data_IF_977590637324
#
_entry.id   IF_977590637324
#
_cell.length_a   1.000
_cell.length_b   1.000
_cell.length_c   1.000
_cell.angle_alpha   90.00
_cell.angle_beta   90.00
_cell.angle_gamma   90.00
#
_symmetry.space_group_name_H-M   'P 1'
#
loop_
_entity.id
_entity.type
_entity.pdbx_description
1 polymer ?
#
# COMPACT_ATOMS: atom_id res chain seq x y z
N UNK A 1 22.61 -17.68 -10.20
CA UNK A 1 21.06 -17.24 -9.83
C UNK A 1 21.28 -16.36 -8.69
N UNK A 2 20.47 -15.34 -8.76
CA UNK A 2 21.01 -14.33 -7.77
C UNK A 2 19.64 -14.40 -7.33
N UNK A 3 19.66 -15.09 -5.81
CA UNK A 3 18.85 -14.91 -5.17
C UNK A 3 18.67 -13.49 -4.70
N UNK A 4 17.04 -12.77 -5.06
CA UNK A 4 16.44 -11.57 -4.84
C UNK A 4 16.25 -11.93 -3.39
N UNK A 5 17.17 -11.71 -2.13
CA UNK A 5 16.91 -11.57 -0.69
C UNK A 5 15.27 -11.32 -0.71
N UNK A 6 14.32 -11.62 -0.34
CA UNK A 6 12.88 -11.10 -0.32
C UNK A 6 13.03 -10.16 1.08
N UNK A 7 12.67 -9.66 1.05
CA UNK A 7 12.50 -8.72 2.55
C UNK A 7 12.89 -8.45 3.41
N UNK A 8 14.06 -7.81 3.34
CA UNK A 8 14.03 -7.27 4.57
C UNK A 8 12.83 -6.12 5.22
N UNK A 9 12.82 -6.12 6.69
CA UNK A 9 11.36 -6.32 7.22
C UNK A 9 11.69 -4.45 6.93
N UNK A 10 10.63 -4.40 5.96
CA UNK A 10 10.56 -2.57 5.30
C UNK A 10 10.96 -2.16 4.26
N UNK A 11 11.47 -3.16 3.53
CA UNK A 11 12.06 -2.43 2.09
C UNK A 11 10.41 -2.54 1.49
N UNK A 12 10.88 -1.76 0.42
CA UNK A 12 9.56 -0.56 -0.11
C UNK A 12 8.94 -1.70 -1.26
N UNK A 13 7.89 -1.67 -1.47
CA UNK A 13 7.27 -2.88 -1.98
C UNK A 13 6.93 -2.02 -3.37
N UNK A 14 7.16 -2.57 -4.73
CA UNK A 14 6.54 -1.94 -5.63
C UNK A 14 5.31 -1.62 -6.17
N UNK A 15 5.09 -0.43 -7.09
CA UNK A 15 3.72 -0.88 -7.41
C UNK A 15 3.14 -1.39 -7.78
N UNK A 16 3.71 -2.32 -8.64
CA UNK A 16 3.95 -3.56 -9.43
C UNK A 16 3.43 -4.60 -8.64
N UNK A 17 4.11 -4.69 -7.22
CA UNK A 17 3.63 -5.75 -7.03
C UNK A 17 2.38 -5.41 -5.83
N UNK A 18 2.10 -4.08 -5.51
CA UNK A 18 0.95 -3.66 -4.85
C UNK A 18 -0.12 -4.40 -5.70
N UNK A 19 -0.82 -3.77 -7.21
CA UNK A 19 -1.25 -4.20 -8.19
C UNK A 19 -1.58 -5.17 -8.72
N UNK A 20 -0.24 -6.28 -8.02
CA UNK A 20 -0.60 -7.82 -8.80
C UNK A 20 -1.44 -8.89 -7.31
N UNK A 21 -1.13 -8.12 -6.41
CA UNK A 21 -1.55 -8.65 -4.84
C UNK A 21 -2.95 -8.42 -5.03
N UNK A 22 -3.22 -7.08 -5.00
CA UNK A 22 -4.59 -6.59 -5.41
C UNK A 22 -5.53 -7.52 -6.28
N UNK A 23 -5.13 -7.55 -7.69
CA UNK A 23 -5.33 -8.61 -8.40
C UNK A 23 -5.60 -10.18 -8.45
N UNK A 24 -4.30 -10.66 -7.28
CA UNK A 24 -4.79 -12.03 -6.97
C UNK A 24 -5.99 -12.25 -6.04
N UNK A 25 -6.24 -11.32 -5.05
CA UNK A 25 -7.02 -11.09 -3.95
C UNK A 25 -8.44 -10.85 -4.82
N UNK A 26 -8.78 -10.20 -5.62
CA UNK A 26 -10.12 -10.10 -6.52
C UNK A 26 -10.60 -10.62 -7.45
N UNK A 27 -9.59 -12.29 -8.22
CA UNK A 27 -9.59 -13.01 -8.69
C UNK A 27 -10.54 -14.01 -8.00
N UNK A 28 -9.43 -14.45 -6.79
CA UNK A 28 -9.97 -15.87 -5.77
C UNK A 28 -9.36 -15.12 -4.18
N UNK A 29 -10.42 -14.49 -3.70
CA UNK A 29 -10.21 -14.24 -2.33
C UNK A 29 -10.12 -15.16 -1.04
N UNK A 30 -10.93 -16.41 -1.57
CA UNK A 30 -11.09 -17.50 -0.66
C UNK A 30 -9.56 -17.99 -0.36
N UNK A 31 -8.66 -18.12 -1.74
CA UNK A 31 -7.15 -18.83 -1.72
C UNK A 31 -6.35 -17.67 -1.29
N UNK A 32 -6.27 -16.37 -1.94
CA UNK A 32 -5.39 -15.61 -1.45
C UNK A 32 -5.98 -14.37 -0.34
N UNK A 33 -6.26 -14.89 0.58
CA UNK A 33 -6.57 -14.52 1.82
C UNK A 33 -5.07 -13.75 2.28
N UNK A 34 -5.67 -12.40 3.33
CA UNK A 34 -4.63 -11.20 3.75
C UNK A 34 -3.67 -11.88 4.63
N UNK A 35 -3.90 -13.55 5.06
CA UNK A 35 -2.75 -13.94 6.23
C UNK A 35 -2.07 -14.44 4.96
N UNK A 36 -2.46 -15.07 4.10
CA UNK A 36 -1.41 -15.92 2.81
C UNK A 36 -0.63 -14.57 1.77
N UNK A 37 -1.30 -13.18 1.26
CA UNK A 37 -0.75 -12.23 0.83
C UNK A 37 0.53 -11.55 2.02
N UNK A 38 0.13 -12.17 3.34
CA UNK A 38 1.14 -10.74 4.10
C UNK A 38 2.55 -12.11 4.29
N UNK A 39 2.09 -12.86 4.24
CA UNK A 39 3.01 -14.25 4.33
C UNK A 39 4.11 -14.61 3.14
N UNK A 40 3.50 -14.24 1.77
CA UNK A 40 3.80 -14.06 0.79
C UNK A 40 4.80 -12.68 0.25
N UNK A 41 4.25 -12.09 0.62
CA UNK A 41 5.09 -10.60 0.16
C UNK A 41 5.87 -9.95 1.48
N UNK A 42 6.10 -11.04 2.51
CA UNK A 42 6.86 -10.80 4.02
C UNK A 42 6.41 -9.57 4.52
N UNK A 43 5.14 -8.91 4.34
CA UNK A 43 4.50 -7.73 5.16
C UNK A 43 3.71 -7.62 6.44
N UNK A 44 3.11 -6.84 7.05
CA UNK A 44 1.91 -7.05 8.07
C UNK A 44 0.71 -6.92 7.99
N UNK A 45 0.32 -7.76 7.98
CA UNK A 45 -1.94 -7.67 7.56
C UNK A 45 -2.09 -6.62 7.42
N UNK A 46 -1.69 -5.55 8.54
CA UNK A 46 -2.71 -4.15 8.32
C UNK A 46 -2.22 -3.16 7.14
N UNK A 47 -0.84 -3.72 6.29
CA UNK A 47 -0.13 -3.20 5.33
C UNK A 47 -0.91 -3.74 4.36
N UNK A 48 -1.34 -5.04 4.09
CA UNK A 48 -1.87 -5.66 3.06
C UNK A 48 -3.55 -5.40 3.27
N UNK A 49 -4.06 -5.25 4.04
CA UNK A 49 -5.71 -4.71 4.32
C UNK A 49 -5.15 -3.38 3.30
N UNK A 50 -4.56 -2.56 3.59
CA UNK A 50 -4.21 -0.72 3.35
C UNK A 50 -4.51 -1.02 1.64
N UNK A 51 -3.15 -1.79 1.80
CA UNK A 51 -3.31 -2.04 -0.27
C UNK A 51 -4.52 -2.26 -1.15
N UNK A 52 -5.04 -3.52 -0.28
CA UNK A 52 -6.48 -3.90 -0.89
C UNK A 52 -7.64 -2.69 -1.23
N UNK A 53 -7.68 -1.91 -0.02
CA UNK A 53 -8.49 -0.61 0.15
C UNK A 53 -8.50 0.24 -0.38
N UNK A 54 -7.01 0.91 -0.41
CA UNK A 54 -6.38 2.08 -1.43
C UNK A 54 -6.76 1.76 -3.26
N UNK A 55 -6.20 0.45 -3.26
CA UNK A 55 -6.62 -0.16 -4.81
C UNK A 55 -7.76 -0.03 -5.29
N UNK A 56 -8.58 -0.43 -4.82
CA UNK A 56 -9.98 -0.38 -4.26
C UNK A 56 -10.35 1.05 -4.67
N UNK A 57 -10.60 1.91 -3.93
CA UNK A 57 -10.67 3.20 -4.41
C UNK A 57 -10.52 3.81 -5.61
N UNK A 58 -9.11 3.73 -5.52
CA UNK A 58 -8.01 3.83 -7.28
C UNK A 58 -8.92 3.32 -8.43
N UNK A 59 -9.86 2.19 -8.56
CA UNK A 59 -10.09 1.57 -9.62
C UNK A 59 -11.51 2.16 -9.34
N UNK A 60 -12.05 2.89 -8.40
CA UNK A 60 -13.23 3.62 -8.17
C UNK A 60 -13.66 4.93 -8.91
N UNK A 61 -12.04 5.34 -8.44
CA UNK A 61 -12.03 6.43 -9.04
C UNK A 61 -11.54 6.78 -10.62
N UNK A 62 -10.84 6.03 -10.79
CA UNK A 62 -10.90 5.68 -12.61
C UNK A 62 -11.99 5.42 -12.80
N UNK A 63 -13.11 4.62 -12.26
CA UNK A 63 -14.07 4.25 -13.15
C UNK A 63 -15.08 6.08 -13.43
N UNK A 64 -15.23 6.61 -12.44
CA UNK A 64 -15.48 7.71 -11.98
C UNK A 64 -15.12 8.91 -12.91
N UNK A 65 -13.70 8.92 -13.06
CA UNK A 65 -13.05 9.93 -14.42
C UNK A 65 -12.73 9.11 -15.42
N UNK A 66 -12.78 8.05 -15.79
CA UNK A 66 -13.11 7.52 -17.69
C UNK A 66 -12.01 7.48 -17.98
N UNK A 67 -10.71 7.90 -17.56
CA UNK A 67 -8.84 7.78 -17.09
C UNK A 67 -8.40 7.14 -16.41
N UNK A 68 -7.27 6.65 -16.65
CA UNK A 68 -6.03 6.01 -15.31
C UNK A 68 -6.02 7.84 -14.08
N UNK A 69 -5.23 7.32 -13.53
CA UNK A 69 -4.98 8.18 -12.61
C UNK A 69 -3.66 8.03 -12.60
N UNK A 70 -3.40 9.91 -12.57
CA UNK A 70 -1.51 9.75 -12.84
C UNK A 70 -0.50 9.15 -11.48
N UNK A 71 0.53 8.27 -12.67
CA UNK A 71 1.50 7.63 -11.38
C UNK A 71 2.67 8.40 -11.99
N UNK A 72 2.56 9.58 -11.38
CA UNK A 72 3.91 10.61 -11.37
C UNK A 72 5.01 9.93 -10.13
N UNK A 73 4.50 10.42 -9.29
CA UNK A 73 4.69 10.23 -7.70
C UNK A 73 5.25 8.85 -7.49
N UNK A 74 4.79 7.83 -8.13
CA UNK A 74 5.15 6.66 -8.17
C UNK A 74 6.45 6.28 -8.90
N UNK A 75 6.52 7.00 -10.09
CA UNK A 75 7.75 7.03 -11.09
C UNK A 75 8.83 8.13 -9.97
N UNK A 76 8.59 9.07 -9.57
CA UNK A 76 9.25 9.74 -8.46
C UNK A 76 10.17 9.06 -7.63
N UNK A 77 9.75 8.13 -7.10
CA UNK A 77 9.76 7.21 -6.00
C UNK A 77 10.73 5.80 -6.32
N UNK A 78 10.74 5.72 -7.72
CA UNK A 78 11.45 4.48 -8.46
C UNK A 78 12.49 4.75 -9.02
N UNK A 79 12.92 6.70 -9.42
CA UNK A 79 13.80 6.87 -9.98
C UNK A 79 14.73 7.29 -8.85
N UNK A 80 14.14 8.09 -7.53
CA UNK A 80 14.97 8.85 -6.76
C UNK A 80 14.78 7.66 -5.48
N UNK A 81 15.39 6.84 -4.82
CA UNK A 81 15.36 6.10 -4.21
C UNK A 81 15.22 6.87 -2.58
N UNK A 82 16.51 7.98 -2.79
CA UNK A 82 17.46 9.22 -1.60
C UNK A 82 15.78 9.47 -1.31
N UNK A 83 14.95 9.65 -2.43
CA UNK A 83 13.62 10.54 -1.62
C UNK A 83 13.36 9.74 -0.46
N UNK A 84 12.65 8.28 -0.83
CA UNK A 84 12.28 7.35 0.44
C UNK A 84 12.94 7.09 1.50
N UNK A 85 14.34 7.43 1.53
CA UNK A 85 15.31 7.86 2.64
C UNK A 85 14.87 9.13 3.63
N UNK A 86 14.81 10.47 2.89
CA UNK A 86 14.82 11.25 2.85
C UNK A 86 13.71 12.35 4.22
N UNK A 87 12.24 11.29 3.37
CA UNK A 87 11.02 10.85 4.08
C UNK A 87 11.06 10.38 4.96
N UNK A 88 11.09 9.01 5.49
CA UNK A 88 12.13 8.18 6.39
C UNK A 88 12.88 8.78 7.33
N UNK A 89 13.32 9.57 6.75
CA UNK A 89 14.08 10.53 8.24
C UNK A 89 13.34 11.51 8.84
N UNK A 90 12.92 11.88 7.88
CA UNK A 90 11.49 13.37 8.05
C UNK A 90 10.81 12.24 9.00
N UNK A 91 10.47 11.25 8.76
CA UNK A 91 9.56 10.08 9.53
C UNK A 91 9.97 9.59 10.97
N UNK A 92 11.20 9.50 11.54
CA UNK A 92 11.84 9.70 12.81
C UNK A 92 11.81 11.54 13.30
N UNK A 93 11.58 12.44 12.90
CA UNK A 93 11.43 13.58 13.20
C UNK A 93 10.33 13.06 13.95
N UNK A 94 10.72 13.62 15.81
CA UNK A 94 9.64 13.64 16.69
C UNK A 94 8.16 14.62 17.03
N UNK A 95 8.48 14.98 15.61
CA UNK A 95 6.99 16.14 15.62
C UNK A 95 5.78 15.73 14.62
N UNK A 96 5.66 14.96 14.29
CA UNK A 96 4.51 13.71 14.03
C UNK A 96 3.04 14.67 14.73
N UNK A 97 2.39 15.58 14.62
CA UNK A 97 0.82 15.86 15.34
C UNK A 97 0.10 14.74 14.74
N UNK A 98 -0.50 14.63 16.00
CA UNK A 98 -1.25 14.09 16.89
C UNK A 98 -2.64 13.39 15.68
N UNK A 99 -2.40 14.81 14.54
CA UNK A 99 -3.53 14.71 13.21
C UNK A 99 -3.20 14.06 12.84
N UNK A 100 -1.87 13.64 11.74
CA UNK A 100 -1.41 12.72 11.29
C UNK A 100 -1.90 11.54 11.20
N UNK A 101 -1.71 10.97 12.82
CA UNK A 101 -2.49 9.56 14.02
C UNK A 101 -4.00 9.29 13.03
N UNK A 102 -3.96 11.10 13.29
CA UNK A 102 -5.85 10.89 13.05
C UNK A 102 -5.50 10.03 11.77
N UNK A 103 -5.36 11.46 10.72
CA UNK A 103 -5.94 10.26 9.69
C UNK A 103 -5.31 8.89 9.18
N UNK A 104 -4.02 8.62 9.41
CA UNK A 104 -4.16 7.01 9.66
C UNK A 104 -5.23 6.54 10.00
N UNK A 105 -5.97 6.75 11.36
CA UNK A 105 -7.04 6.47 12.20
C UNK A 105 -7.74 6.39 11.33
N UNK A 106 -8.38 7.33 10.63
CA UNK A 106 -9.49 7.88 10.42
C UNK A 106 -9.49 6.91 8.66
N UNK A 107 -8.56 6.93 8.45
CA UNK A 107 -8.31 5.68 6.86
C UNK A 107 -8.64 4.33 7.07
N UNK A 108 -8.26 4.02 8.45
CA UNK A 108 -8.96 2.86 9.06
C UNK A 108 -10.34 2.60 9.66
N UNK A 109 -10.98 3.86 10.21
CA UNK A 109 -12.39 3.64 10.63
C UNK A 109 -13.39 4.50 10.20
N UNK A 110 -13.82 4.46 8.88
CA UNK A 110 -14.78 4.49 7.97
C UNK A 110 -15.24 3.44 7.28
N UNK A 111 -15.46 2.30 8.60
CA UNK A 111 -16.70 1.43 7.77
C UNK A 111 -17.85 2.08 8.13
N UNK A 112 -18.95 2.27 7.45
CA UNK A 112 -20.25 2.72 7.79
C UNK A 112 -20.56 1.53 7.98
N UNK A 113 -21.14 1.12 8.75
CA UNK A 113 -22.10 0.24 9.89
C UNK A 113 -23.49 0.68 9.28
N UNK A 114 -23.77 -0.45 8.06
CA UNK A 114 -24.97 -0.89 7.70
C UNK A 114 -25.84 -0.87 8.60
N UNK A 115 -26.56 -0.39 9.29
CA UNK A 115 -28.18 -0.89 9.78
C UNK A 115 -29.36 0.14 8.69
#
# INVERSE_FOLDING_TARGET
MKAREPGARGSYLKDSEKAEMYKKHKENPEVYTVERLAKEYRIMRQRVHAILWLKELEEEEEKKLGHPLDDSVELLLDTCPEILRALHIALLLPNWNTEMLYLVVMMFWKKPRVV
#
